data_IF_796373773158
#
_entry.id   IF_796373773158
#
_cell.length_a   1.000
_cell.length_b   1.000
_cell.length_c   1.000
_cell.angle_alpha   90.00
_cell.angle_beta   90.00
_cell.angle_gamma   90.00
#
_symmetry.space_group_name_H-M   'P 1'
#
loop_
_entity.id
_entity.type
_entity.pdbx_description
1 polymer ?
#
# COMPACT_ATOMS: atom_id res chain seq x y z
N UNK A 1 10.66 4.84 18.57
CA UNK A 1 10.19 5.94 17.75
C UNK A 1 10.86 5.88 16.17
N UNK A 2 10.13 5.95 15.06
CA UNK A 2 10.49 6.19 13.82
C UNK A 2 10.96 8.09 13.86
N UNK A 3 11.98 8.39 13.37
CA UNK A 3 11.57 9.54 13.06
C UNK A 3 11.37 10.16 12.11
N UNK A 4 11.14 9.38 10.82
CA UNK A 4 11.20 9.96 9.50
C UNK A 4 9.75 8.72 9.13
N UNK A 5 8.60 9.53 8.29
CA UNK A 5 7.91 9.18 7.88
C UNK A 5 7.86 7.88 6.65
N UNK A 6 9.01 8.29 6.00
CA UNK A 6 9.54 7.27 4.95
C UNK A 6 11.22 7.04 5.23
N UNK A 7 11.67 5.88 4.82
CA UNK A 7 12.90 5.81 5.24
C UNK A 7 13.26 5.13 3.83
N UNK A 8 14.15 4.62 3.15
CA UNK A 8 15.31 3.87 2.04
C UNK A 8 14.88 2.56 2.83
N UNK A 9 14.54 1.66 2.13
CA UNK A 9 14.40 -0.17 2.23
C UNK A 9 12.83 -0.08 2.59
N UNK A 10 12.31 0.82 2.77
CA UNK A 10 10.83 0.78 3.31
C UNK A 10 10.14 -0.30 2.25
N UNK A 11 9.51 -0.92 2.02
CA UNK A 11 8.34 -1.84 1.72
C UNK A 11 6.78 -1.51 1.76
N UNK A 12 6.42 -0.72 0.95
CA UNK A 12 5.19 -0.30 0.21
C UNK A 12 4.40 -1.81 -0.21
N UNK A 13 3.17 -1.26 -0.14
CA UNK A 13 1.82 -2.18 -0.71
C UNK A 13 0.85 -1.21 -1.53
N UNK A 14 0.96 -1.15 -2.24
CA UNK A 14 0.35 -0.48 -3.36
C UNK A 14 -1.61 -0.55 -3.40
N UNK A 15 -2.33 0.05 -3.19
CA UNK A 15 -3.58 0.06 -3.12
C UNK A 15 -4.52 -0.05 -3.76
N UNK A 16 -4.34 1.08 -4.77
CA UNK A 16 -5.09 1.21 -5.98
C UNK A 16 -4.11 0.76 -7.67
N UNK A 17 -4.84 0.29 -8.58
CA UNK A 17 -4.22 -0.19 -9.63
C UNK A 17 -3.64 1.13 -10.16
N UNK A 18 -2.07 1.33 -10.79
CA UNK A 18 -2.02 2.48 -11.64
C UNK A 18 -1.15 2.25 -12.59
N UNK A 19 -1.45 2.60 -13.75
CA UNK A 19 -1.00 2.69 -14.78
C UNK A 19 -0.13 3.73 -15.62
N UNK A 20 0.10 4.40 -14.84
CA UNK A 20 0.98 5.96 -15.14
C UNK A 20 2.24 5.57 -15.17
N UNK A 21 3.37 4.84 -14.31
CA UNK A 21 4.41 5.18 -13.98
C UNK A 21 5.22 4.62 -14.81
N UNK A 22 4.90 3.03 -14.80
CA UNK A 22 5.56 2.16 -15.85
C UNK A 22 5.51 1.97 -17.69
N UNK A 23 4.79 2.85 -18.29
CA UNK A 23 4.23 2.61 -20.06
C UNK A 23 5.93 2.41 -20.26
N UNK A 24 6.72 3.24 -19.80
CA UNK A 24 7.90 3.86 -21.40
C UNK A 24 9.17 2.41 -20.87
N UNK A 25 9.32 1.36 -19.95
CA UNK A 25 10.63 0.86 -19.51
C UNK A 25 10.31 -0.44 -19.11
N UNK A 26 8.92 -1.01 -19.41
CA UNK A 26 8.53 -2.47 -18.98
C UNK A 26 7.72 -3.15 -20.12
N UNK A 27 7.55 -4.14 -20.07
CA UNK A 27 6.44 -5.08 -20.74
C UNK A 27 5.24 -5.26 -19.65
N UNK A 28 5.28 -4.25 -18.83
CA UNK A 28 4.58 -4.24 -17.67
C UNK A 28 3.38 -3.43 -17.73
N UNK A 29 2.29 -3.20 -17.78
CA UNK A 29 1.26 -2.39 -18.52
C UNK A 29 0.65 -2.07 -16.87
N UNK A 30 0.83 -2.24 -15.80
CA UNK A 30 0.21 -0.99 -14.58
C UNK A 30 0.38 -2.14 -13.12
N UNK A 31 0.96 -1.26 -12.51
CA UNK A 31 1.20 -1.83 -10.88
C UNK A 31 -0.52 -2.07 -10.12
N UNK A 32 -0.73 -3.30 -9.86
CA UNK A 32 -1.92 -3.69 -9.72
C UNK A 32 -2.11 -3.62 -7.85
N UNK A 33 -2.98 -3.52 -7.57
CA UNK A 33 -3.44 -3.57 -6.47
C UNK A 33 -3.32 -4.85 -5.16
N UNK A 34 -2.68 -4.50 -4.51
CA UNK A 34 -1.86 -5.91 -3.35
C UNK A 34 -0.63 -5.56 -3.83
N UNK A 35 0.24 -5.03 -5.14
CA UNK A 35 1.55 -5.34 -5.18
C UNK A 35 2.53 -4.32 -4.34
N UNK A 36 3.81 -5.13 -3.94
CA UNK A 36 4.64 -4.38 -3.04
C UNK A 36 5.73 -3.83 -4.03
N UNK A 37 6.66 -2.61 -3.30
CA UNK A 37 8.00 -1.87 -4.33
C UNK A 37 8.45 -1.80 -2.87
N UNK A 38 9.77 -1.75 -2.79
CA UNK A 38 10.79 -0.99 -2.09
C UNK A 38 11.00 0.15 -2.61
N UNK A 39 11.29 1.32 -1.55
CA UNK A 39 11.92 2.14 -1.44
C UNK A 39 13.22 2.29 -1.71
N UNK A 40 13.85 2.59 -2.67
CA UNK A 40 15.46 2.59 -3.44
C UNK A 40 15.82 4.08 -2.75
N UNK A 41 15.12 4.82 -3.30
CA UNK A 41 15.77 6.27 -2.61
C UNK A 41 14.41 7.32 -2.82
N UNK A 42 14.20 8.08 -1.54
CA UNK A 42 13.54 9.38 -0.81
C UNK A 42 14.17 10.65 -2.21
N UNK A 43 13.78 11.39 -2.17
CA UNK A 43 13.85 12.52 -3.11
C UNK A 43 13.18 13.61 -2.59
N UNK A 44 12.11 14.39 -2.73
CA UNK A 44 11.72 15.91 -2.36
C UNK A 44 10.46 15.31 -2.11
N UNK A 45 9.82 15.84 -0.50
CA UNK A 45 8.72 15.98 -0.46
C UNK A 45 7.43 17.66 -0.88
N UNK A 46 6.67 17.04 -1.00
CA UNK A 46 5.97 18.77 -1.59
C UNK A 46 4.84 18.61 -0.81
N UNK A 47 4.17 19.80 -0.61
CA UNK A 47 2.54 19.80 -0.16
C UNK A 47 1.87 20.58 -1.70
N UNK A 48 1.09 20.06 -1.99
CA UNK A 48 0.28 19.94 -3.58
C UNK A 48 -1.31 20.04 -3.17
N UNK A 49 -2.26 20.95 -3.93
CA UNK A 49 -3.47 20.62 -3.40
C UNK A 49 -4.46 20.17 -2.23
N UNK A 50 -3.27 20.76 -1.39
CA UNK A 50 -3.77 20.03 0.39
C UNK A 50 -3.30 19.00 0.64
N UNK A 51 -2.54 18.16 -0.02
CA UNK A 51 -2.26 16.89 -0.13
C UNK A 51 -0.76 17.03 0.49
N UNK A 52 -0.06 15.77 1.10
CA UNK A 52 1.27 15.50 1.10
C UNK A 52 1.94 14.39 -0.29
N UNK A 53 2.79 14.85 -0.90
CA UNK A 53 3.37 13.81 -1.71
C UNK A 53 5.22 13.47 -1.59
N UNK A 54 5.67 12.47 -2.39
CA UNK A 54 7.21 12.46 -1.92
C UNK A 54 7.47 11.84 -3.38
N UNK A 55 8.66 12.29 -3.71
CA UNK A 55 9.08 12.06 -5.07
C UNK A 55 10.00 10.74 -4.36
N UNK A 56 10.10 9.50 -5.28
CA UNK A 56 10.85 8.62 -4.91
C UNK A 56 11.34 8.00 -6.36
N UNK A 57 12.31 6.78 -5.75
CA UNK A 57 12.90 5.60 -6.56
C UNK A 57 12.09 4.50 -6.22
N UNK A 58 11.44 3.94 -6.70
CA UNK A 58 10.68 2.50 -6.50
C UNK A 58 11.51 1.64 -6.89
N UNK A 59 11.87 -0.04 -6.49
CA UNK A 59 11.66 -1.09 -6.75
C UNK A 59 10.94 -2.34 -6.58
N UNK A 60 9.89 -2.85 -7.73
CA UNK A 60 9.27 -3.51 -7.91
C UNK A 60 9.63 -4.89 -7.97
N UNK A 61 9.62 -5.95 -6.92
CA UNK A 61 10.41 -7.18 -7.06
C UNK A 61 10.07 -8.43 -8.04
N UNK A 62 8.82 -8.13 -8.29
CA UNK A 62 8.30 -9.35 -9.12
C UNK A 62 8.54 -8.72 -10.68
N UNK A 63 8.92 -7.61 -11.47
CA UNK A 63 9.21 -7.36 -12.60
C UNK A 63 10.53 -7.09 -12.71
N UNK A 64 11.20 -7.13 -11.40
CA UNK A 64 13.12 -6.91 -11.65
C UNK A 64 12.76 -5.59 -12.21
N UNK A 65 12.09 -4.19 -11.76
CA UNK A 65 12.35 -3.22 -12.54
C UNK A 65 12.40 -1.86 -11.37
N UNK A 66 13.16 -0.83 -11.55
CA UNK A 66 13.58 0.41 -10.93
C UNK A 66 12.53 1.67 -11.70
N UNK A 67 12.00 2.52 -10.81
CA UNK A 67 11.64 3.43 -11.58
C UNK A 67 11.33 4.84 -10.81
N UNK A 68 10.90 5.75 -11.45
CA UNK A 68 10.72 7.10 -10.57
C UNK A 68 8.61 6.96 -10.79
N UNK A 69 8.67 7.63 -9.26
CA UNK A 69 7.05 8.03 -8.81
C UNK A 69 6.83 8.71 -8.20
N UNK A 70 5.75 9.02 -7.76
CA UNK A 70 4.90 9.89 -6.44
C UNK A 70 4.21 9.12 -5.90
N UNK A 71 4.32 9.24 -4.54
CA UNK A 71 3.84 8.81 -3.40
C UNK A 71 3.20 9.80 -2.86
N UNK A 72 1.74 9.64 -2.76
CA UNK A 72 0.51 10.39 -1.83
C UNK A 72 0.90 9.74 -0.54
N UNK A 73 1.34 10.64 0.38
CA UNK A 73 1.75 10.66 1.65
C UNK A 73 0.52 10.31 2.65
N UNK A 74 -0.43 11.17 2.64
CA UNK A 74 -1.61 11.61 3.38
C UNK A 74 -2.51 9.87 3.08
N UNK A 75 -2.20 9.02 2.33
CA UNK A 75 -2.59 7.69 2.31
C UNK A 75 -1.74 6.56 2.74
N UNK A 76 -0.80 6.96 3.22
CA UNK A 76 -0.30 6.06 4.19
C UNK A 76 -0.78 5.68 5.92
N UNK A 77 -1.21 6.69 6.31
CA UNK A 77 -1.87 7.39 7.41
C UNK A 77 -3.43 6.87 7.15
N UNK A 78 -3.84 7.10 5.95
CA UNK A 78 -5.50 6.92 6.22
C UNK A 78 -5.94 5.49 6.56
N UNK A 79 -6.81 6.18 7.72
CA UNK A 79 -7.76 4.44 8.41
C UNK A 79 -9.01 4.08 7.66
N UNK A 80 -9.69 5.16 7.03
CA UNK A 80 -10.76 5.09 6.34
C UNK A 80 -10.84 5.15 4.87
N UNK A 81 -11.67 4.25 4.11
CA UNK A 81 -12.39 4.27 2.88
C UNK A 81 -12.94 5.32 2.40
N UNK A 82 -13.67 6.13 3.31
CA UNK A 82 -14.36 7.16 2.87
C UNK A 82 -13.42 8.51 2.29
N UNK A 83 -12.31 8.29 3.42
CA UNK A 83 -11.42 10.35 3.43
C UNK A 83 -10.59 9.92 1.35
N UNK A 84 -10.18 8.96 0.68
CA UNK A 84 -10.04 9.09 -0.09
C UNK A 84 -10.73 9.24 -1.10
N UNK A 85 -12.08 9.12 -0.86
CA UNK A 85 -13.06 9.56 -2.39
C UNK A 85 -13.07 11.20 -1.99
N UNK A 86 -13.36 11.56 -0.75
CA UNK A 86 -13.01 13.17 -0.88
C UNK A 86 -11.86 13.85 -0.98
N UNK A 87 -10.83 13.06 -0.62
CA UNK A 87 -9.63 13.96 -1.48
C UNK A 87 -9.49 13.61 -2.81
N UNK A 88 -9.57 12.45 -3.05
CA UNK A 88 -9.54 12.36 -4.85
C UNK A 88 -10.87 13.17 -5.28
N UNK A 89 -11.60 13.54 -4.85
CA UNK A 89 -12.37 14.74 -5.40
C UNK A 89 -11.70 16.39 -5.23
N UNK A 90 -11.27 16.34 -4.13
CA UNK A 90 -10.30 17.72 -3.90
C UNK A 90 -9.36 18.10 -4.78
N UNK A 91 -8.92 17.43 -5.27
CA UNK A 91 -7.64 17.03 -6.19
C UNK A 91 -7.98 16.97 -7.49
N UNK A 92 -8.94 15.86 -7.98
CA UNK A 92 -9.39 16.83 -9.05
C UNK A 92 -10.18 17.63 -9.50
N UNK A 93 -10.93 18.42 -8.52
CA UNK A 93 -11.59 19.53 -8.65
C UNK A 93 -10.53 21.08 -8.44
N UNK A 94 -9.16 20.87 -7.85
CA UNK A 94 -8.24 21.97 -7.92
C UNK A 94 -7.74 21.43 -9.37
N UNK A 95 -7.13 20.18 -9.83
CA UNK A 95 -6.80 20.30 -11.32
C UNK A 95 -7.49 20.69 -12.07
N UNK A 96 -8.59 20.64 -12.39
CA UNK A 96 -9.90 21.37 -13.18
C UNK A 96 -10.10 22.67 -13.21
N UNK A 97 -9.68 23.03 -11.63
CA UNK A 97 -9.66 24.55 -12.29
C UNK A 97 -7.67 25.22 -12.71
N UNK A 98 -6.93 24.67 -12.08
CA UNK A 98 -5.77 25.08 -12.76
C UNK A 98 -5.69 24.61 -14.42
N UNK A 99 -6.49 23.45 -15.15
CA UNK A 99 -6.54 23.61 -16.31
C UNK A 99 -7.90 24.26 -16.79
N UNK A 100 -8.15 25.10 -15.91
CA UNK A 100 -9.53 26.16 -16.57
C UNK A 100 -9.39 26.63 -18.08
N UNK A 101 -7.98 27.66 -17.84
CA UNK A 101 -7.26 28.19 -19.76
C UNK A 101 -7.89 26.92 -20.73
N UNK A 102 -7.74 25.70 -20.80
CA UNK A 102 -8.22 24.73 -21.83
C UNK A 102 -9.70 24.69 -21.91
N UNK A 103 -10.29 25.45 -22.95
CA UNK A 103 -11.89 25.78 -23.41
C UNK A 103 -12.93 24.42 -23.24
N UNK A 104 -11.95 23.36 -23.65
CA UNK A 104 -12.63 22.38 -23.62
C UNK A 104 -12.68 21.30 -22.11
N UNK A 105 -13.78 21.17 -22.01
CA UNK A 105 -13.80 19.87 -20.58
C UNK A 105 -13.30 18.67 -20.69
N UNK A 106 -13.21 17.72 -22.28
CA UNK A 106 -12.44 17.10 -22.82
C UNK A 106 -10.55 17.21 -23.14
N UNK A 107 -10.28 18.36 -23.13
CA UNK A 107 -9.00 18.24 -22.72
C UNK A 107 -8.58 18.41 -21.67
N UNK A 108 -9.20 19.56 -21.10
CA UNK A 108 -8.74 19.46 -19.35
C UNK A 108 -8.79 17.61 -19.23
N UNK A 109 -9.38 16.90 -18.92
CA UNK A 109 -10.01 15.76 -18.33
C UNK A 109 -8.60 15.21 -18.99
N UNK A 110 -8.12 15.40 -20.51
CA UNK A 110 -7.06 14.37 -20.81
C UNK A 110 -5.86 14.96 -20.17
N UNK A 111 -5.51 16.01 -19.98
CA UNK A 111 -4.79 17.06 -19.55
C UNK A 111 -4.70 16.50 -17.55
N UNK A 112 -5.77 16.07 -17.10
CA UNK A 112 -5.38 15.79 -15.53
C UNK A 112 -5.65 13.93 -15.89
N UNK A 113 -5.63 13.04 -16.88
CA UNK A 113 -5.46 12.04 -16.78
C UNK A 113 -3.59 11.63 -16.85
N UNK A 114 -3.11 13.22 -17.62
CA UNK A 114 -1.37 12.87 -17.33
C UNK A 114 -0.94 13.55 -16.03
N UNK A 115 -1.72 14.31 -15.47
CA UNK A 115 -0.45 14.77 -14.36
C UNK A 115 -0.36 13.39 -13.24
N UNK A 116 1.36 13.78 -13.24
CA UNK A 116 1.59 13.33 -12.14
C UNK A 116 1.01 12.76 -10.41
N UNK A 117 0.70 14.12 -10.48
CA UNK A 117 -0.10 14.61 -9.03
C UNK A 117 -1.49 13.41 -8.73
N UNK A 118 -2.04 13.28 -10.24
CA UNK A 118 -3.40 12.72 -9.83
C UNK A 118 -2.81 11.72 -10.27
N UNK A 119 -1.83 11.09 -10.27
CA UNK A 119 -1.64 9.36 -10.89
C UNK A 119 -0.80 8.73 -9.66
N UNK A 120 -0.75 9.74 -8.61
CA UNK A 120 0.19 9.50 -7.69
C UNK A 120 -0.06 8.19 -7.50
N UNK A 121 1.08 6.97 -6.53
CA UNK A 121 0.65 5.66 -6.01
C UNK A 121 0.15 5.78 -4.60
N UNK A 122 -1.16 5.48 -4.53
CA UNK A 122 -1.63 5.07 -2.86
C UNK A 122 -0.83 3.97 -2.43
N UNK A 123 -0.52 3.86 -1.27
CA UNK A 123 0.34 2.93 -1.02
C UNK A 123 -0.23 2.54 0.39
N UNK A 124 0.27 1.58 1.57
CA UNK A 124 0.52 1.92 2.55
C UNK A 124 1.33 0.71 3.30
N UNK A 125 2.27 0.77 4.76
CA UNK A 125 3.22 0.01 4.59
C UNK A 125 2.98 -1.39 4.61
N UNK A 126 3.81 -2.24 3.23
CA UNK A 126 3.71 -3.22 3.54
C UNK A 126 4.07 -4.70 4.64
N UNK A 127 4.59 -3.77 5.66
CA UNK A 127 4.84 -4.79 6.91
C UNK A 127 4.02 -5.20 7.67
N UNK A 128 2.98 -5.42 7.56
CA UNK A 128 2.16 -6.01 8.27
C UNK A 128 0.90 -6.46 7.09
N UNK A 129 0.09 -6.97 6.75
CA UNK A 129 -1.17 -7.06 5.98
C UNK A 129 -2.13 -8.08 6.67
N UNK A 130 -3.44 -7.76 7.07
CA UNK A 130 -4.27 -8.36 7.63
C UNK A 130 -4.25 -9.65 6.54
N UNK A 131 -4.92 -11.20 7.54
CA UNK A 131 -5.10 -12.17 6.86
C UNK A 131 -6.32 -12.26 5.55
N UNK A 132 -6.62 -11.84 5.86
CA UNK A 132 -8.02 -11.74 4.68
C UNK A 132 -7.33 -11.01 3.64
N UNK A 133 -6.57 -10.11 3.65
CA UNK A 133 -5.60 -9.65 2.50
C UNK A 133 -4.49 -10.38 2.01
N UNK A 134 -3.92 -11.29 2.86
CA UNK A 134 -2.61 -12.45 3.24
C UNK A 134 -3.18 -13.55 1.95
N UNK A 135 -5.07 -13.88 1.93
CA UNK A 135 -5.57 -14.98 1.25
C UNK A 135 -5.42 -14.70 -0.73
N UNK A 136 -4.17 -16.40 -0.87
CA UNK A 136 -3.93 -16.45 -2.57
C UNK A 136 -2.52 -16.12 -2.53
N UNK A 137 -1.90 -15.39 -1.10
CA UNK A 137 -0.36 -14.42 -1.30
C UNK A 137 0.82 -15.76 -0.16
N UNK A 138 1.66 -16.37 -0.55
CA UNK A 138 2.64 -17.49 0.46
C UNK A 138 3.88 -15.92 0.22
N UNK A 139 4.29 -16.39 1.63
CA UNK A 139 5.58 -15.64 1.88
C UNK A 139 6.59 -16.61 2.52
N UNK A 140 7.85 -16.40 2.52
CA UNK A 140 8.57 -17.65 3.09
C UNK A 140 8.83 -17.58 4.76
N UNK A 141 8.78 -16.89 4.88
CA UNK A 141 8.42 -16.12 6.72
C UNK A 141 7.43 -15.78 7.11
N UNK A 142 6.48 -16.14 7.69
CA UNK A 142 5.39 -15.42 8.44
C UNK A 142 5.24 -14.95 10.32
N UNK A 143 5.62 -13.76 10.46
CA UNK A 143 5.06 -13.58 11.75
C UNK A 143 3.36 -13.36 11.90
N UNK A 144 2.89 -13.93 12.91
CA UNK A 144 1.19 -13.84 13.30
C UNK A 144 1.51 -13.15 14.92
N UNK A 145 0.98 -12.05 15.12
CA UNK A 145 0.96 -11.20 16.53
C UNK A 145 -0.29 -11.73 16.90
N UNK A 146 -0.78 -12.55 17.99
CA UNK A 146 -1.64 -12.79 18.62
C UNK A 146 -2.45 -12.28 19.97
N UNK A 147 -1.50 -11.08 20.35
CA UNK A 147 -1.74 -10.03 21.45
C UNK A 147 -3.07 -9.45 21.49
N UNK A 148 -3.38 -8.93 20.46
CA UNK A 148 -5.24 -8.51 20.24
C UNK A 148 -6.11 -9.67 20.20
N UNK A 149 -6.19 -11.09 19.85
CA UNK A 149 -7.39 -11.97 19.87
C UNK A 149 -7.95 -11.71 21.47
N UNK A 150 -9.47 -11.26 21.95
CA UNK A 150 -9.86 -11.12 22.87
C UNK A 150 -10.73 -12.59 22.95
N UNK A 151 -10.43 -13.15 24.30
CA UNK A 151 -10.97 -14.37 24.20
C UNK A 151 -11.89 -14.98 24.07
N UNK A 152 -13.19 -13.95 24.19
CA UNK A 152 -14.59 -13.99 24.14
C UNK A 152 -14.58 -13.90 22.38
N UNK A 153 -13.49 -14.15 21.28
CA UNK A 153 -13.39 -14.31 20.18
C UNK A 153 -13.17 -15.73 19.30
N UNK A 154 -13.01 -16.77 20.40
CA UNK A 154 -12.50 -17.70 20.22
C UNK A 154 -13.45 -18.33 19.93
N UNK A 155 -13.41 -19.07 18.34
CA UNK A 155 -14.64 -19.78 17.72
C UNK A 155 -14.36 -20.28 16.39
N UNK A 156 -14.86 -20.63 15.49
CA UNK A 156 -15.09 -21.18 14.24
C UNK A 156 -13.97 -20.28 13.09
N UNK A 157 -14.51 -18.82 13.54
CA UNK A 157 -14.11 -17.99 12.37
C UNK A 157 -12.68 -17.47 12.59
N UNK A 158 -11.99 -17.91 14.31
CA UNK A 158 -11.04 -17.34 14.82
C UNK A 158 -10.54 -18.60 14.04
N UNK A 159 -10.32 -20.18 14.20
CA UNK A 159 -9.81 -20.90 13.64
C UNK A 159 -9.62 -21.09 12.11
N UNK A 160 -10.05 -20.35 11.72
CA UNK A 160 -10.28 -20.26 9.68
C UNK A 160 -9.54 -19.02 9.55
N UNK A 161 -9.60 -18.07 10.12
CA UNK A 161 -8.71 -17.06 9.95
C UNK A 161 -7.12 -17.33 10.31
N UNK A 162 -6.96 -18.02 11.62
CA UNK A 162 -5.80 -18.42 11.95
C UNK A 162 -5.02 -19.78 11.05
N UNK A 163 -5.96 -20.36 10.57
CA UNK A 163 -5.49 -22.01 9.23
C UNK A 163 -5.26 -20.79 8.34
N UNK A 164 -6.11 -19.80 7.54
CA UNK A 164 -5.30 -19.03 6.26
C UNK A 164 -3.97 -18.58 6.75
N UNK A 165 -4.02 -17.73 7.89
CA UNK A 165 -2.49 -17.08 8.76
C UNK A 165 -1.31 -18.26 8.34
N UNK A 166 -1.81 -19.21 8.98
CA UNK A 166 -0.81 -20.31 8.85
C UNK A 166 -0.13 -20.89 7.74
N UNK A 167 -1.21 -21.07 6.72
CA UNK A 167 -0.75 -21.83 5.52
C UNK A 167 -0.57 -20.50 4.67
N UNK A 168 -0.29 -19.33 5.05
CA UNK A 168 0.70 -18.68 3.73
C UNK A 168 1.85 -18.48 3.93
N UNK A 169 2.56 -19.48 5.22
CA UNK A 169 3.97 -19.68 5.56
C UNK A 169 4.75 -20.56 4.18
N UNK A 170 5.63 -20.62 3.84
CA UNK A 170 6.29 -21.68 2.96
C UNK A 170 7.53 -22.07 3.64
N UNK A 171 8.01 -21.42 4.86
CA UNK A 171 9.35 -21.79 5.55
C UNK A 171 9.34 -21.58 6.70
N UNK A 172 8.94 -20.61 7.11
CA UNK A 172 9.03 -20.48 8.84
C UNK A 172 7.77 -19.36 9.27
N UNK A 173 7.05 -20.14 10.13
CA UNK A 173 6.04 -19.71 10.95
C UNK A 173 6.86 -18.91 12.59
N UNK A 174 6.28 -17.71 12.44
CA UNK A 174 6.15 -17.05 14.39
C UNK A 174 5.13 -16.57 14.68
N UNK A 175 5.04 -17.06 15.69
CA UNK A 175 3.63 -16.88 16.50
C UNK A 175 4.14 -16.13 17.55
N UNK A 176 3.75 -15.06 17.64
CA UNK A 176 4.38 -13.71 18.49
C UNK A 176 2.68 -13.49 19.31
N UNK A 177 3.32 -13.53 20.79
CA UNK A 177 2.38 -13.36 21.52
C UNK A 177 1.03 -14.86 22.03
N UNK A 178 1.83 -16.05 21.67
CA UNK A 178 0.38 -16.92 22.09
C UNK A 178 0.33 -17.08 23.60
N UNK A 179 -0.90 -17.11 23.96
CA UNK A 179 -1.38 -17.38 24.88
C UNK A 179 -0.73 -18.95 25.56
N UNK A 180 -0.72 -18.85 26.42
CA UNK A 180 -0.36 -20.22 27.36
C UNK A 180 -1.07 -21.24 27.00
N UNK A 181 -2.56 -20.75 26.88
CA UNK A 181 -3.55 -21.96 26.81
C UNK A 181 -3.42 -22.80 25.32
N UNK A 182 -2.49 -21.97 24.68
CA UNK A 182 -2.44 -22.63 23.36
C UNK A 182 -1.08 -23.57 23.11
N UNK A 183 -0.46 -23.50 24.30
CA UNK A 183 0.90 -24.60 24.45
C UNK A 183 0.17 -25.54 24.88
N UNK A 184 0.46 -26.67 24.19
CA UNK A 184 0.70 -28.02 25.00
C UNK A 184 1.59 -27.94 25.76
N UNK A 185 1.46 -28.50 27.07
CA UNK A 185 2.06 -28.77 28.37
C UNK A 185 2.99 -29.79 27.85
N UNK A 186 4.12 -29.00 28.04
CA UNK A 186 5.53 -30.15 27.88
C UNK A 186 5.88 -31.03 29.38
N UNK A 187 5.10 -32.21 29.19
CA UNK A 187 5.49 -33.37 29.92
C UNK A 187 7.09 -33.61 29.77
#
# INVERSE_FOLDING_TARGET
>A
YREEELSNGDLLMVTKNNYFWLKEEAKVDFIANGEFVEVMRIRTQREMYGMRFCDVVLFHKNYDIEFDAIINLDSLHSERAGDSYKQSNILYNALMEEYSYLGSKRDRYNQIKKNPYFNALQVKYGYAVTCHKAQGGEWRNVFIDLSYINPDHLGDNFYRWLYTSITRSTKMLYLVNLADDFVADSN
#
